data_IF_043189580269
#
_entry.id   IF_043189580269
#
_cell.length_a   1.000
_cell.length_b   1.000
_cell.length_c   1.000
_cell.angle_alpha   90.00
_cell.angle_beta   90.00
_cell.angle_gamma   90.00
#
_symmetry.space_group_name_H-M   'P 1'
#
loop_
_entity.id
_entity.type
_entity.pdbx_description
1 polymer ?
#
# COMPACT_ATOMS: atom_id res chain seq x y z
N UNK A 1 29.49 9.51 6.23
CA UNK A 1 28.41 9.24 6.43
C UNK A 1 27.21 10.12 5.44
N UNK A 2 26.86 9.62 4.25
CA UNK A 2 25.49 10.92 4.05
C UNK A 2 24.54 10.42 3.74
N UNK A 3 23.55 11.00 5.42
CA UNK A 3 22.29 10.51 5.28
C UNK A 3 21.12 11.13 3.99
N UNK A 4 20.73 10.22 2.96
CA UNK A 4 20.27 10.40 1.91
C UNK A 4 19.14 10.23 2.48
N UNK A 5 18.27 11.32 3.29
CA UNK A 5 16.39 11.67 3.81
C UNK A 5 15.94 12.83 3.27
N UNK A 6 15.84 12.15 1.99
CA UNK A 6 14.82 13.75 1.51
C UNK A 6 13.77 13.30 -0.13
N UNK A 7 12.85 12.56 0.14
CA UNK A 7 12.23 12.16 -1.05
C UNK A 7 10.49 12.17 -0.76
N UNK A 8 10.30 12.28 0.15
CA UNK A 8 8.88 11.89 0.59
C UNK A 8 7.90 13.05 1.15
N UNK A 9 8.83 14.06 1.12
CA UNK A 9 8.20 15.51 1.74
C UNK A 9 7.12 16.17 0.93
N UNK A 10 7.38 16.14 -0.60
CA UNK A 10 6.51 17.10 -1.49
C UNK A 10 4.84 16.50 -1.46
N UNK A 11 5.23 14.98 -1.15
CA UNK A 11 2.99 14.74 -1.73
C UNK A 11 2.42 14.95 -0.35
N UNK A 12 2.56 15.02 0.75
CA UNK A 12 2.07 15.56 2.08
C UNK A 12 1.92 17.19 2.32
N UNK A 13 2.98 17.72 1.22
CA UNK A 13 2.83 19.40 1.39
C UNK A 13 2.02 19.74 0.28
N UNK A 14 2.11 18.81 -1.10
CA UNK A 14 1.05 19.00 -1.99
C UNK A 14 -0.62 18.87 -1.67
N UNK A 15 -0.92 17.82 -0.77
CA UNK A 15 -2.19 17.42 -0.43
C UNK A 15 -2.69 18.60 0.79
N UNK A 16 -1.33 18.72 1.45
CA UNK A 16 -1.75 19.67 3.00
C UNK A 16 -2.51 21.15 1.93
N UNK A 17 -1.70 21.75 1.06
CA UNK A 17 -2.17 22.85 0.23
C UNK A 17 -3.61 22.73 -0.65
N UNK A 18 -3.34 21.67 -1.59
CA UNK A 18 -4.64 21.38 -1.79
C UNK A 18 -5.87 21.41 -0.97
N UNK A 19 -5.75 21.08 0.18
CA UNK A 19 -6.80 20.83 1.66
C UNK A 19 -7.49 22.36 1.93
N UNK A 20 -5.75 23.46 1.71
CA UNK A 20 -6.00 24.89 1.87
C UNK A 20 -7.25 25.32 0.92
N UNK A 21 -7.05 24.54 -0.17
CA UNK A 21 -7.77 25.19 -1.35
C UNK A 21 -8.89 25.02 -1.52
N UNK A 22 -9.36 23.90 -1.15
CA UNK A 22 -11.21 23.40 -0.84
C UNK A 22 -11.67 23.95 0.53
N UNK A 23 -10.79 24.87 1.37
CA UNK A 23 -11.45 24.86 2.48
C UNK A 23 -12.49 26.21 2.59
N UNK A 24 -13.36 26.90 1.46
CA UNK A 24 -14.40 27.65 1.51
C UNK A 24 -15.12 27.43 0.28
N UNK A 25 -16.36 26.77 0.86
CA UNK A 25 -17.81 26.85 0.13
C UNK A 25 -18.10 27.82 -0.50
N UNK A 26 -17.98 28.34 -1.92
CA UNK A 26 -18.74 29.77 -2.36
C UNK A 26 -20.22 29.54 -1.74
N UNK A 27 -20.63 30.82 -1.43
CA UNK A 27 -21.49 31.21 -0.70
C UNK A 27 -22.82 30.89 -1.92
N UNK A 28 -23.80 29.50 -2.51
CA UNK A 28 -24.79 29.93 -3.44
C UNK A 28 -24.79 28.54 -4.11
N UNK A 29 -24.08 27.19 -4.08
CA UNK A 29 -24.18 25.98 -4.66
C UNK A 29 -24.60 25.09 -4.15
N UNK A 30 -26.10 25.21 -3.90
CA UNK A 30 -26.79 23.74 -4.23
C UNK A 30 -25.77 23.05 -5.03
N UNK A 31 -24.21 22.27 -5.14
CA UNK A 31 -24.53 21.01 -5.87
C UNK A 31 -24.83 19.97 -5.13
N UNK A 32 -25.79 19.61 -5.83
CA UNK A 32 -26.43 18.58 -5.98
C UNK A 32 -25.52 17.75 -6.48
N UNK A 33 -24.65 16.97 -6.10
CA UNK A 33 -23.44 16.73 -6.82
C UNK A 33 -24.42 14.86 -6.94
N UNK A 34 -24.34 14.41 -8.50
CA UNK A 34 -24.97 13.51 -8.48
C UNK A 34 -24.50 12.20 -7.30
N UNK A 35 -25.51 12.00 -6.73
CA UNK A 35 -25.55 11.00 -6.16
C UNK A 35 -25.33 9.73 -6.63
N UNK A 36 -24.33 9.41 -6.85
CA UNK A 36 -23.58 8.50 -7.60
C UNK A 36 -24.19 7.66 -6.34
N UNK A 37 -25.34 6.57 -6.92
CA UNK A 37 -26.56 5.37 -6.22
C UNK A 37 -24.60 4.45 -5.89
N UNK A 38 -24.24 4.39 -4.96
CA UNK A 38 -23.18 4.08 -4.92
C UNK A 38 -23.54 3.09 -3.81
N UNK A 39 -24.28 1.44 -4.08
CA UNK A 39 -24.64 0.37 -3.65
C UNK A 39 -23.77 0.18 -2.42
N UNK A 40 -24.13 0.95 -1.43
CA UNK A 40 -22.99 0.88 0.16
C UNK A 40 -23.37 -0.51 0.26
N UNK A 41 -22.08 -1.63 0.41
CA UNK A 41 -22.21 -2.67 0.86
C UNK A 41 -23.35 -2.91 2.08
N UNK A 42 -24.00 -4.16 1.70
CA UNK A 42 -25.53 -4.60 2.37
C UNK A 42 -24.42 -4.99 3.69
N UNK A 43 -23.49 -5.90 4.09
CA UNK A 43 -22.84 -6.50 4.73
C UNK A 43 -21.16 -5.86 5.21
N UNK A 44 -21.11 -5.88 6.80
CA UNK A 44 -19.27 -5.67 7.35
C UNK A 44 -18.63 -6.66 6.60
N UNK A 45 -18.60 -8.04 6.11
CA UNK A 45 -17.62 -8.31 5.41
C UNK A 45 -17.34 -7.87 3.58
N UNK A 46 -18.59 -7.53 3.09
CA UNK A 46 -18.49 -7.08 1.95
C UNK A 46 -17.93 -5.32 2.18
N UNK A 47 -17.90 -4.69 2.83
CA UNK A 47 -17.85 -3.26 3.08
C UNK A 47 -16.18 -3.73 3.49
N UNK A 48 -15.49 -4.34 4.52
CA UNK A 48 -14.13 -4.50 4.83
C UNK A 48 -13.32 -5.21 3.13
N UNK A 49 -13.66 -5.99 2.80
CA UNK A 49 -13.13 -6.52 1.24
C UNK A 49 -12.99 -5.21 0.59
N UNK A 50 -14.14 -4.65 0.56
CA UNK A 50 -13.81 -3.25 -0.96
C UNK A 50 -12.95 -2.58 -0.01
N UNK A 51 -13.03 -1.79 1.70
CA UNK A 51 -12.20 -0.82 2.24
C UNK A 51 -10.20 -1.65 2.23
N UNK A 52 -10.22 -3.06 2.04
CA UNK A 52 -8.97 -3.89 1.73
C UNK A 52 -8.50 -3.67 0.43
N UNK A 53 -9.26 -3.48 -0.79
CA UNK A 53 -8.76 -3.08 -2.37
C UNK A 53 -8.44 -1.73 -2.40
N UNK A 54 -9.25 -1.16 -1.21
CA UNK A 54 -9.04 0.87 -1.86
C UNK A 54 -7.50 1.24 -1.38
N UNK A 55 -7.43 0.39 -0.12
CA UNK A 55 -6.25 0.26 0.90
C UNK A 55 -5.49 -0.03 -0.24
N UNK A 56 -4.75 -1.17 -0.75
CA UNK A 56 -4.19 -1.91 -1.24
C UNK A 56 -3.58 -0.85 -2.69
N UNK A 57 -4.73 -0.37 -2.94
CA UNK A 57 -4.54 1.07 -4.32
C UNK A 57 -3.73 1.88 -4.05
N UNK A 58 -4.45 2.49 -2.99
CA UNK A 58 -3.63 3.52 -2.16
C UNK A 58 -2.44 3.27 -2.16
N UNK A 59 -2.17 2.11 -1.25
CA UNK A 59 -0.66 1.80 -0.73
C UNK A 59 0.77 1.71 -2.29
N UNK A 60 -0.21 1.04 -2.93
CA UNK A 60 0.76 1.03 -4.74
C UNK A 60 0.66 2.30 -5.43
N UNK A 61 -0.03 3.52 -5.42
CA UNK A 61 -0.47 4.65 -6.10
C UNK A 61 1.46 5.35 -5.43
N UNK A 62 1.13 5.12 -3.54
CA UNK A 62 2.38 5.72 -3.03
C UNK A 62 3.67 5.38 -3.49
N UNK A 63 3.76 4.46 -3.62
CA UNK A 63 4.91 3.85 -3.88
C UNK A 63 5.19 3.57 -5.51
N UNK A 64 4.42 3.96 -6.49
CA UNK A 64 4.89 3.99 -7.57
C UNK A 64 3.77 4.82 -8.08
N UNK A 65 3.34 6.14 -8.28
CA UNK A 65 2.16 7.01 -8.65
C UNK A 65 2.31 6.59 -10.36
N UNK A 66 2.79 6.57 -10.56
CA UNK A 66 3.46 6.12 -12.44
C UNK A 66 2.98 4.62 -13.02
N UNK A 67 2.90 3.82 -11.93
CA UNK A 67 2.05 2.40 -11.85
C UNK A 67 0.63 2.56 -12.01
N UNK A 68 0.13 2.93 -13.26
CA UNK A 68 -1.28 2.78 -13.12
C UNK A 68 -1.96 1.69 -13.23
N UNK A 69 -1.00 0.64 -13.48
CA UNK A 69 -1.23 -1.06 -13.98
C UNK A 69 -1.84 -1.76 -12.30
N UNK A 70 -0.58 -0.96 -11.70
CA UNK A 70 -0.72 -1.52 -10.26
C UNK A 70 -1.86 -1.05 -9.33
N UNK A 71 -1.52 0.57 -9.43
CA UNK A 71 -2.46 1.42 -8.49
C UNK A 71 -3.77 1.54 -8.91
N UNK A 72 -4.16 1.10 -10.07
CA UNK A 72 -5.65 1.26 -10.86
C UNK A 72 -6.10 3.04 -10.25
N UNK A 73 -4.86 4.13 -9.60
CA UNK A 73 -5.21 5.29 -9.32
C UNK A 73 -4.48 6.12 -10.44
N UNK A 74 -5.49 7.32 -11.19
CA UNK A 74 -4.86 8.12 -12.03
C UNK A 74 -4.13 9.41 -11.99
N UNK A 75 -4.22 9.84 -10.59
CA UNK A 75 -4.05 11.28 -10.26
C UNK A 75 -4.17 11.37 -8.67
N UNK A 76 -3.56 12.23 -7.99
CA UNK A 76 -4.23 12.57 -6.97
C UNK A 76 -5.72 12.97 -6.47
N UNK A 77 -5.88 13.54 -7.47
CA UNK A 77 -7.98 13.73 -7.16
C UNK A 77 -8.31 12.26 -7.17
N UNK A 78 -8.01 10.97 -8.55
CA UNK A 78 -8.63 10.20 -7.66
C UNK A 78 -8.10 9.47 -6.35
N UNK A 79 -6.71 9.57 -6.06
CA UNK A 79 -6.33 9.37 -4.57
C UNK A 79 -7.49 9.28 -3.54
N UNK A 80 -7.34 10.73 -3.43
CA UNK A 80 -8.33 11.84 -2.78
C UNK A 80 -9.71 11.20 -2.39
N UNK A 81 -10.43 10.76 -3.48
CA UNK A 81 -11.55 10.41 -4.11
C UNK A 81 -11.85 8.52 -3.09
N UNK A 82 -11.03 7.92 -3.62
CA UNK A 82 -10.83 6.69 -2.94
C UNK A 82 -10.38 6.60 -1.28
N UNK A 83 -9.72 7.75 -0.78
CA UNK A 83 -9.76 8.31 0.66
C UNK A 83 -10.96 8.69 1.03
N UNK A 84 -12.15 8.85 0.76
CA UNK A 84 -13.33 9.26 0.93
C UNK A 84 -14.18 8.06 0.85
N UNK A 85 -14.32 7.70 -0.25
CA UNK A 85 -14.95 6.20 -0.52
C UNK A 85 -14.14 5.46 0.77
N UNK A 86 -13.12 4.99 0.95
CA UNK A 86 -12.27 4.24 2.43
C UNK A 86 -13.11 5.06 3.57
N UNK A 87 -13.07 6.44 3.78
CA UNK A 87 -14.07 7.13 5.15
C UNK A 87 -15.25 6.79 5.25
N UNK A 88 -16.15 6.75 4.29
CA UNK A 88 -17.27 6.10 3.83
C UNK A 88 -17.62 4.81 4.16
N UNK A 89 -16.52 3.26 3.72
CA UNK A 89 -16.74 2.48 4.11
C UNK A 89 -16.51 2.05 5.17
N UNK A 90 -15.91 2.85 6.15
CA UNK A 90 -15.28 3.01 7.38
C UNK A 90 -16.98 2.88 8.33
N UNK A 91 -17.59 4.50 8.06
CA UNK A 91 -18.68 4.37 8.63
C UNK A 91 -19.58 3.63 8.53
N UNK A 92 -19.07 3.25 7.21
CA UNK A 92 -20.26 2.42 7.12
C UNK A 92 -20.37 0.94 7.70
N UNK A 93 -19.43 0.34 8.37
CA UNK A 93 -18.77 -0.88 9.01
C UNK A 93 -19.46 -0.56 10.50
N UNK A 94 -18.96 0.40 10.70
CA UNK A 94 -19.52 0.87 12.38
C UNK A 94 -20.72 1.54 11.98
N UNK A 95 -21.93 1.62 11.30
CA UNK A 95 -23.39 1.69 11.28
C UNK A 95 -23.68 -0.15 11.49
N UNK A 96 -23.26 -0.93 10.17
CA UNK A 96 -23.44 -2.12 10.36
C UNK A 96 -23.32 -3.55 12.09
N UNK A 97 -22.43 -2.63 13.03
CA UNK A 97 -22.01 -2.89 13.39
C UNK A 97 -22.87 -2.27 14.71
N UNK A 98 -23.59 -1.54 14.39
CA UNK A 98 -24.73 -0.96 15.31
C UNK A 98 -24.53 0.06 15.90
N UNK A 99 -23.50 0.85 15.77
CA UNK A 99 -23.02 2.55 15.68
C UNK A 99 -23.87 3.89 15.56
N UNK A 100 -24.73 4.72 15.40
CA UNK A 100 -24.70 5.82 15.13
C UNK A 100 -23.99 6.22 13.61
N UNK A 101 -25.27 6.71 12.66
CA UNK A 101 -24.17 7.46 11.73
C UNK A 101 -23.51 8.28 11.87
N UNK A 102 -22.29 8.21 11.05
CA UNK A 102 -20.78 9.03 11.29
C UNK A 102 -21.53 10.82 10.82
N UNK A 103 -21.12 11.56 11.68
CA UNK A 103 -20.98 12.87 11.35
C UNK A 103 -20.04 13.30 10.29
N UNK A 104 -20.51 14.66 9.47
CA UNK A 104 -19.29 14.57 9.09
C UNK A 104 -17.79 14.94 9.40
N UNK A 105 -17.98 15.59 10.81
CA UNK A 105 -16.64 15.80 11.47
C UNK A 105 -15.76 14.14 11.67
N UNK A 106 -16.73 13.43 11.89
CA UNK A 106 -16.07 11.86 12.02
C UNK A 106 -15.77 11.50 11.04
N UNK A 107 -16.51 11.19 9.94
CA UNK A 107 -15.82 11.21 8.20
C UNK A 107 -14.91 11.81 8.25
N UNK A 108 -14.34 13.15 8.60
CA UNK A 108 -12.93 13.49 8.24
C UNK A 108 -11.84 13.20 9.50
N UNK A 109 -12.70 12.51 10.54
CA UNK A 109 -11.02 12.25 11.28
C UNK A 109 -10.68 10.82 10.55
N UNK A 110 -11.69 10.24 9.96
CA UNK A 110 -11.57 8.64 9.97
C UNK A 110 -10.96 8.92 8.36
N UNK A 111 -10.98 9.82 7.83
CA UNK A 111 -10.02 9.79 6.46
C UNK A 111 -9.13 9.92 6.92
N UNK A 112 -8.46 11.13 8.22
CA UNK A 112 -7.03 11.50 8.61
C UNK A 112 -6.23 10.36 8.88
N UNK A 113 -7.40 9.02 9.80
CA UNK A 113 -6.49 8.28 10.58
C UNK A 113 -6.04 7.42 9.59
N UNK A 114 -7.25 6.99 8.09
CA UNK A 114 -6.86 6.20 7.35
C UNK A 114 -5.50 6.62 6.62
N UNK A 115 -5.47 7.50 5.91
CA UNK A 115 -4.60 8.39 5.33
C UNK A 115 -3.25 8.13 6.20
N UNK A 116 -2.81 8.91 7.14
CA UNK A 116 -2.08 8.11 7.96
C UNK A 116 -1.05 7.09 8.49
N UNK A 117 -2.24 5.58 8.52
CA UNK A 117 -1.96 4.46 8.43
C UNK A 117 -1.49 4.12 7.24
N UNK A 118 -2.51 4.48 5.93
CA UNK A 118 -1.31 4.36 4.53
C UNK A 118 0.44 4.79 4.52
N UNK A 119 0.31 5.85 5.18
CA UNK A 119 1.43 6.70 4.75
C UNK A 119 2.54 5.87 5.73
N UNK A 120 1.95 5.45 6.75
CA UNK A 120 3.34 4.57 7.85
C UNK A 120 3.24 3.55 6.92
N UNK A 121 2.05 2.54 6.41
CA UNK A 121 2.73 1.13 5.51
C UNK A 121 3.39 1.64 4.55
N UNK A 122 3.79 2.50 3.60
CA UNK A 122 4.61 3.22 3.05
C UNK A 122 6.36 3.02 3.63
N UNK A 123 6.26 3.90 4.42
CA UNK A 123 7.55 3.95 5.03
C UNK A 123 8.23 3.29 5.60
N UNK A 124 8.04 2.11 5.67
CA UNK A 124 8.24 0.78 6.29
C UNK A 124 8.66 -0.52 4.73
N UNK A 125 8.15 -0.12 3.83
CA UNK A 125 8.11 -1.49 2.72
C UNK A 125 9.31 -0.71 1.63
N UNK A 126 10.49 0.11 2.49
CA UNK A 126 11.72 0.08 1.46
C UNK A 126 12.31 -1.74 2.15
N UNK A 127 12.57 -2.30 1.05
CA UNK A 127 13.32 -3.55 1.05
C UNK A 127 14.11 -3.22 1.44
N UNK A 128 15.19 -3.36 2.60
CA UNK A 128 16.50 -3.55 2.95
C UNK A 128 17.39 -4.54 2.04
N UNK A 129 17.45 -3.97 0.40
CA UNK A 129 18.14 -5.27 -0.08
C UNK A 129 19.42 -5.58 0.16
N UNK A 130 19.98 -4.61 0.93
CA UNK A 130 21.56 -4.88 2.23
C UNK A 130 21.33 -5.84 2.83
N UNK A 131 20.07 -6.18 3.76
CA UNK A 131 19.76 -6.60 4.91
C UNK A 131 19.70 -8.42 4.08
N UNK A 132 19.11 -8.77 3.01
CA UNK A 132 18.84 -9.89 2.36
C UNK A 132 19.96 -10.09 1.63
N UNK A 133 20.83 -9.14 1.14
CA UNK A 133 22.23 -9.50 0.82
C UNK A 133 23.36 -10.48 1.62
N UNK A 134 23.06 -9.94 2.89
CA UNK A 134 23.73 -10.70 4.18
C UNK A 134 23.82 -11.54 4.45
N UNK A 135 22.14 -11.87 4.46
CA UNK A 135 21.84 -13.04 4.45
C UNK A 135 21.56 -14.09 3.75
N UNK A 136 21.70 -13.41 2.53
CA UNK A 136 22.23 -14.78 1.32
C UNK A 136 23.49 -15.01 1.44
N UNK A 137 24.53 -14.06 1.92
CA UNK A 137 25.92 -14.55 2.10
C UNK A 137 26.67 -15.36 2.68
N UNK A 138 25.80 -15.24 4.43
CA UNK A 138 26.18 -16.15 5.31
C UNK A 138 25.79 -17.81 5.07
N UNK A 139 24.98 -17.96 4.21
CA UNK A 139 24.25 -19.31 4.19
C UNK A 139 25.02 -20.48 3.18
N UNK A 140 26.15 -19.74 2.45
CA UNK A 140 26.71 -20.54 1.00
C UNK A 140 28.35 -20.47 0.92
N UNK A 141 28.49 -20.49 2.32
CA UNK A 141 29.90 -21.25 2.93
C UNK A 141 29.70 -22.52 3.61
N UNK A 142 28.40 -23.23 3.73
CA UNK A 142 29.62 -24.08 4.48
C UNK A 142 28.41 -25.60 3.86
N UNK A 143 28.59 -25.85 2.42
CA UNK A 143 27.89 -27.15 1.46
C UNK A 143 28.55 -27.04 0.45
N UNK A 144 30.12 -27.14 0.55
CA UNK A 144 30.71 -28.13 -0.13
C UNK A 144 30.34 -29.33 -0.06
N UNK A 145 29.97 -30.29 -0.42
CA UNK A 145 30.31 -32.25 -0.21
C UNK A 145 31.94 -32.33 -0.98
N UNK A 146 32.50 -33.14 -0.69
CA UNK A 146 33.86 -33.60 -0.77
C UNK A 146 33.61 -34.41 -2.20
N UNK A 147 33.90 -34.45 -4.07
CA UNK A 147 33.77 -34.79 -4.63
C UNK A 147 34.85 -36.18 -4.27
N UNK A 148 34.25 -37.51 -3.92
CA UNK A 148 35.42 -38.42 -4.05
C UNK A 148 35.11 -39.01 -5.58
N UNK A 149 36.56 -38.93 -5.76
CA UNK A 149 37.22 -39.80 -6.97
C UNK A 149 37.09 -41.75 -6.74
N UNK A 150 36.40 -41.98 -7.44
CA UNK A 150 36.28 -43.23 -7.42
C UNK A 150 38.04 -43.94 -8.37
N UNK A 151 39.01 -44.03 -8.02
CA UNK A 151 39.71 -44.16 -9.43
C UNK A 151 40.48 -45.82 -8.63
N UNK A 152 39.50 -46.56 -8.93
CA UNK A 152 39.45 -48.22 -8.89
C UNK A 152 39.89 -49.05 -9.90
N UNK A 153 41.48 -48.67 -10.30
CA UNK A 153 41.68 -50.49 -10.38
C UNK A 153 41.34 -50.67 -12.10
N UNK A 154 42.06 -50.40 -13.21
CA UNK A 154 42.04 -51.43 -14.50
C UNK A 154 43.73 -52.10 -14.35
N UNK A 155 43.37 -53.69 -13.53
CA UNK A 155 44.21 -54.58 -13.33
C UNK A 155 44.97 -54.36 -15.15
N UNK A 156 46.01 -54.73 -15.27
CA UNK A 156 46.75 -55.16 -15.88
C UNK A 156 46.63 -57.09 -16.43
N UNK A 157 46.17 -57.11 -18.01
CA UNK A 157 46.85 -58.82 -18.15
C UNK A 157 47.03 -58.43 -19.66
N UNK A 158 48.20 -58.87 -19.89
CA UNK A 158 49.42 -59.34 -20.62
C UNK A 158 48.68 -60.61 -20.94
N UNK A 159 48.87 -61.31 -21.98
CA UNK A 159 49.26 -63.05 -22.44
C UNK A 159 47.92 -62.90 -23.54
N UNK A 160 48.20 -63.63 -24.88
CA UNK A 160 49.57 -64.02 -25.40
C UNK A 160 49.47 -64.66 -26.80
#
# INVERSE_FOLDING_TARGET
MVSLAAASAPFAAHLALRRRARGQPPPGHAATAPAQDYHLPPSIESAEREMAILLRRMRAFLQDPYDFAASRIADDAAFEDCLDQAATLGARIAELGGAAPASPTERERMRGLILDSVMRGHRGAVPDRLSEARRSSAGRLLAQPPVAYPMAGLKARYSH
#
